data_IF_793935272966
#
_entry.id   IF_793935272966
#
_cell.length_a   1.000
_cell.length_b   1.000
_cell.length_c   1.000
_cell.angle_alpha   90.00
_cell.angle_beta   90.00
_cell.angle_gamma   90.00
#
_symmetry.space_group_name_H-M   'P 1'
#
loop_
_entity.id
_entity.type
_entity.pdbx_description
1 polymer ?
#
# COMPACT_ATOMS: atom_id res chain seq x y z
N UNK A 1 -15.34 -0.91 -1.29
CA UNK A 1 -16.16 -0.72 -0.38
C UNK A 1 -15.82 -0.88 0.78
N UNK A 2 -14.56 -1.01 1.65
CA UNK A 2 -13.96 -1.19 2.49
C UNK A 2 -13.93 -2.37 3.03
N UNK A 3 -14.25 -3.41 2.50
CA UNK A 3 -14.16 -4.69 3.28
C UNK A 3 -12.64 -5.30 2.95
N UNK A 4 -12.70 -6.75 3.60
CA UNK A 4 -11.13 -6.75 3.56
C UNK A 4 -11.44 -8.19 2.75
N UNK A 5 -11.21 -8.76 1.65
CA UNK A 5 -10.80 -9.53 0.62
C UNK A 5 -9.90 -10.43 0.80
N UNK A 6 -9.94 -11.47 0.89
CA UNK A 6 -8.44 -12.31 0.56
C UNK A 6 -7.97 -13.15 -0.73
N UNK A 7 -7.37 -12.04 -0.96
CA UNK A 7 -6.88 -12.47 -2.76
C UNK A 7 -5.93 -13.87 -2.76
N UNK A 8 -5.05 -13.71 -1.73
CA UNK A 8 -4.04 -14.82 -1.84
C UNK A 8 -3.55 -15.54 -0.57
N UNK A 9 -3.26 -16.59 -0.63
CA UNK A 9 -2.08 -16.97 0.81
C UNK A 9 -1.15 -17.21 0.75
N UNK A 10 0.19 -17.03 0.50
CA UNK A 10 1.40 -17.39 0.56
C UNK A 10 1.55 -18.37 1.66
N UNK A 11 2.83 -19.09 1.29
CA UNK A 11 3.21 -20.06 1.91
C UNK A 11 4.30 -19.21 2.99
N UNK A 12 4.69 -19.57 4.35
CA UNK A 12 5.47 -18.51 5.07
C UNK A 12 6.67 -18.98 4.83
N UNK A 13 7.44 -19.93 4.12
CA UNK A 13 8.77 -19.43 3.44
C UNK A 13 8.90 -18.58 2.42
N UNK A 14 7.75 -17.59 1.97
CA UNK A 14 8.05 -16.60 0.92
C UNK A 14 8.05 -15.54 1.47
N UNK A 15 7.07 -15.11 2.49
CA UNK A 15 6.78 -14.15 3.22
C UNK A 15 8.22 -13.55 3.51
N UNK A 16 9.11 -13.03 4.04
CA UNK A 16 10.25 -12.83 4.38
C UNK A 16 10.85 -12.63 2.98
N UNK A 17 10.96 -13.68 2.24
CA UNK A 17 11.88 -12.64 0.72
C UNK A 17 10.78 -11.54 0.55
N UNK A 18 9.53 -11.40 0.05
CA UNK A 18 7.84 -10.30 0.12
C UNK A 18 8.47 -9.20 0.53
N UNK A 19 8.76 -9.39 1.70
CA UNK A 19 8.75 -8.48 2.90
C UNK A 19 10.03 -7.61 2.70
N UNK A 20 11.49 -8.23 2.30
CA UNK A 20 12.68 -7.87 2.09
C UNK A 20 12.54 -6.91 0.55
N UNK A 21 12.10 -7.91 -0.75
CA UNK A 21 11.70 -7.10 -2.00
C UNK A 21 11.38 -5.38 -1.73
N UNK A 22 10.09 -5.48 -0.74
CA UNK A 22 8.79 -4.63 -0.94
C UNK A 22 9.84 -3.56 0.00
N UNK A 23 10.55 -3.84 1.28
CA UNK A 23 11.50 -2.58 2.13
C UNK A 23 12.74 -2.24 0.80
N UNK A 24 12.87 -3.14 0.08
CA UNK A 24 14.09 -2.52 -0.96
C UNK A 24 13.58 -1.42 -1.94
N UNK A 25 12.38 -1.65 -2.45
CA UNK A 25 11.73 -0.70 -3.07
C UNK A 25 11.19 0.34 -2.58
N UNK A 26 10.86 0.72 -1.27
CA UNK A 26 9.84 1.36 -0.71
C UNK A 26 11.14 2.15 0.24
N UNK A 27 12.70 1.85 0.24
CA UNK A 27 14.09 2.61 0.60
C UNK A 27 14.12 2.18 1.97
N UNK A 28 13.17 1.18 2.77
CA UNK A 28 13.75 0.74 4.00
C UNK A 28 14.85 -0.02 4.45
N UNK A 29 15.07 -0.35 5.26
CA UNK A 29 16.10 -0.86 6.32
C UNK A 29 15.90 -2.22 6.37
N UNK A 30 16.22 -2.84 5.69
CA UNK A 30 15.90 -4.87 5.32
C UNK A 30 16.34 -5.08 6.58
N UNK A 31 17.72 -4.67 7.03
CA UNK A 31 18.23 -5.40 8.47
C UNK A 31 17.25 -4.92 9.75
N UNK A 32 16.62 -3.82 9.86
CA UNK A 32 16.05 -3.27 10.73
C UNK A 32 14.55 -4.11 11.07
N UNK A 33 13.91 -4.86 11.96
CA UNK A 33 13.18 -5.72 11.55
C UNK A 33 12.23 -5.25 13.28
N UNK A 34 13.01 -4.62 14.21
CA UNK A 34 12.56 -4.35 15.86
C UNK A 34 12.11 -3.16 15.50
N UNK A 35 11.85 -2.06 14.56
CA UNK A 35 11.31 -1.35 14.45
C UNK A 35 10.08 -0.55 13.13
N UNK A 36 8.70 -0.06 13.74
CA UNK A 36 8.00 -0.07 12.43
C UNK A 36 8.97 0.67 11.65
N UNK A 37 8.50 0.89 9.88
CA UNK A 37 9.21 1.68 9.11
C UNK A 37 7.95 2.16 8.12
N UNK A 38 8.42 3.12 7.57
CA UNK A 38 7.37 3.89 6.57
C UNK A 38 8.23 4.11 5.65
N UNK A 39 7.25 3.65 4.35
CA UNK A 39 8.18 4.20 2.91
C UNK A 39 7.23 5.12 1.87
N UNK A 40 7.54 4.73 0.70
CA UNK A 40 6.77 5.86 -0.53
C UNK A 40 8.15 4.66 -1.88
N UNK A 41 6.98 4.10 -2.48
CA UNK A 41 7.44 3.50 -3.78
C UNK A 41 6.08 4.32 -5.09
N UNK A 42 6.95 5.49 -6.06
CA UNK A 42 6.67 5.97 -7.05
C UNK A 42 6.42 4.93 -8.49
N UNK A 43 5.56 4.19 -8.46
CA UNK A 43 5.47 3.00 -9.63
C UNK A 43 5.02 3.81 -10.84
N UNK A 44 5.98 3.87 -12.03
CA UNK A 44 4.80 4.51 -13.43
C UNK A 44 5.29 2.75 -14.17
N UNK A 45 3.92 2.12 -14.57
CA UNK A 45 3.94 1.21 -15.30
C UNK A 45 3.47 1.96 -16.82
N UNK A 46 4.13 1.27 -18.00
CA UNK A 46 4.36 1.49 -18.98
C UNK A 46 2.49 1.86 -19.60
N UNK A 47 1.99 2.23 -20.42
CA UNK A 47 0.76 3.24 -20.38
C UNK A 47 -0.55 2.88 -19.06
N UNK A 48 -0.06 3.13 -18.30
CA UNK A 48 -0.70 3.35 -17.09
C UNK A 48 -0.20 4.44 -16.64
N UNK A 49 -1.09 5.29 -15.66
CA UNK A 49 -0.70 6.47 -14.83
C UNK A 49 -0.12 6.22 -13.76
N UNK A 50 0.50 7.20 -13.25
CA UNK A 50 1.77 7.26 -12.45
C UNK A 50 0.49 6.66 -10.84
N UNK A 51 1.32 5.84 -10.33
CA UNK A 51 0.51 5.37 -8.92
C UNK A 51 1.64 5.72 -7.96
N UNK A 52 1.17 6.51 -6.81
CA UNK A 52 2.34 6.08 -5.01
C UNK A 52 1.58 5.40 -4.44
N UNK A 53 2.74 4.40 -4.40
CA UNK A 53 2.23 3.20 -3.37
C UNK A 53 2.92 3.65 -2.10
N UNK A 54 2.48 4.10 -0.49
CA UNK A 54 2.72 3.95 0.93
C UNK A 54 2.73 2.60 1.59
N UNK A 55 4.15 2.19 1.89
CA UNK A 55 4.30 1.05 2.26
C UNK A 55 4.13 1.59 4.09
N UNK A 56 3.90 0.65 4.89
CA UNK A 56 4.44 0.32 6.35
C UNK A 56 4.64 -1.16 7.09
N UNK A 57 5.64 -1.02 7.78
CA UNK A 57 5.97 -2.31 8.15
C UNK A 57 5.84 -2.50 9.82
N UNK A 58 6.12 -3.30 10.18
CA UNK A 58 5.19 -3.23 11.58
C UNK A 58 5.75 -4.68 12.21
N UNK A 59 6.96 -5.10 13.07
CA UNK A 59 7.35 -5.84 13.92
C UNK A 59 5.82 -6.49 14.45
N UNK A 60 5.81 -8.58 14.63
CA UNK A 60 5.11 -8.88 15.10
C UNK A 60 5.80 -10.11 15.78
N UNK A 61 5.19 -11.20 16.34
CA UNK A 61 5.49 -12.24 16.86
C UNK A 61 6.08 -13.10 15.68
N UNK A 62 5.42 -13.12 14.65
CA UNK A 62 5.49 -14.53 13.47
C UNK A 62 6.38 -13.27 12.81
N UNK A 63 6.72 -12.17 12.76
CA UNK A 63 7.75 -11.28 11.07
C UNK A 63 7.28 -10.51 11.75
N UNK A 64 7.13 -9.79 10.19
CA UNK A 64 6.54 -8.39 9.99
C UNK A 64 5.30 -8.20 9.60
N UNK A 65 4.52 -7.71 9.85
CA UNK A 65 3.48 -7.37 9.19
C UNK A 65 3.40 -6.16 7.94
N UNK A 66 3.33 -6.26 7.03
CA UNK A 66 3.70 -4.93 5.63
C UNK A 66 1.94 -5.25 5.20
N UNK A 67 1.83 -3.43 5.00
CA UNK A 67 0.36 -2.91 4.61
C UNK A 67 0.84 -2.27 3.48
N UNK A 68 0.54 -2.18 2.07
CA UNK A 68 0.69 -0.81 1.14
C UNK A 68 -0.58 -0.36 0.77
N UNK A 69 -0.67 1.57 1.00
CA UNK A 69 -1.53 2.05 0.78
C UNK A 69 -1.39 2.31 -1.25
N UNK A 70 -2.43 1.98 -1.63
CA UNK A 70 -2.34 2.46 -3.24
C UNK A 70 -2.95 3.96 -3.27
N UNK A 71 -2.45 5.11 -4.05
CA UNK A 71 -2.89 6.23 -4.20
C UNK A 71 -2.76 6.76 -5.56
N UNK A 72 -4.40 6.76 -6.35
CA UNK A 72 -4.32 7.23 -7.53
C UNK A 72 -4.48 8.82 -7.36
N UNK A 73 -3.99 9.69 -7.74
CA UNK A 73 -3.78 11.28 -7.49
C UNK A 73 -5.04 11.38 -8.74
N UNK A 74 -5.75 10.75 -9.83
CA UNK A 74 -6.60 11.23 -10.44
C UNK A 74 -8.12 11.16 -9.65
N UNK A 75 -8.25 10.01 -9.00
CA UNK A 75 -9.11 10.14 -8.12
C UNK A 75 -9.81 11.31 -7.17
N UNK A 76 -9.12 12.56 -7.07
CA UNK A 76 -9.91 13.14 -6.32
C UNK A 76 -10.17 14.29 -7.24
N UNK A 77 -11.07 14.60 -8.13
CA UNK A 77 -11.60 15.11 -9.41
C UNK A 77 -13.33 14.63 -9.36
N UNK A 78 -14.14 14.87 -8.04
CA UNK A 78 -15.19 14.63 -8.46
C UNK A 78 -16.02 16.02 -8.08
N UNK A 79 -16.56 16.20 -9.06
CA UNK A 79 -17.25 17.72 -9.24
C UNK A 79 -18.26 17.60 -7.64
N UNK A 80 -18.97 18.72 -7.25
CA UNK A 80 -19.80 18.75 -6.24
C UNK A 80 -20.82 18.39 -6.64
N UNK A 81 -21.57 18.03 -7.71
CA UNK A 81 -22.80 17.24 -8.30
C UNK A 81 -22.73 15.75 -8.08
N UNK A 82 -21.42 15.47 -8.15
CA UNK A 82 -21.07 14.06 -7.74
C UNK A 82 -21.02 13.40 -6.78
N UNK A 83 -21.38 14.53 -6.05
CA UNK A 83 -21.21 13.82 -4.01
C UNK A 83 -21.67 13.60 -3.47
N UNK A 84 -22.97 12.92 -4.40
CA UNK A 84 -24.16 12.33 -4.27
C UNK A 84 -24.94 13.20 -2.98
N UNK A 85 -25.02 14.49 -2.86
CA UNK A 85 -25.28 15.24 -2.20
C UNK A 85 -27.12 15.70 -2.69
N UNK A 86 -27.98 15.60 -1.52
CA UNK A 86 -29.57 15.77 -1.73
C UNK A 86 -29.82 16.55 -1.22
N UNK A 87 -29.68 17.72 -1.99
CA UNK A 87 -30.87 19.15 -0.99
C UNK A 87 -30.87 20.02 -1.83
N UNK A 88 -32.05 20.68 -2.16
CA UNK A 88 -32.20 21.96 -3.32
C UNK A 88 -31.00 23.48 -2.82
N UNK A 89 -30.82 23.73 -3.68
CA UNK A 89 -29.54 25.14 -3.48
C UNK A 89 -30.17 26.23 -2.23
#
# INVERSE_FOLDING_TARGET
DGLLHTVYAFPASVTLAVVSRLKHLGRLDVAEKRRPQDGRVKSSLPGRSEVELRLSTLPTPFGEKLVLRLFDPRQLQEDFDQLGLEGEP
#
